data_IF_365436531556
#
_entry.id   IF_365436531556
#
_cell.length_a   1.000
_cell.length_b   1.000
_cell.length_c   1.000
_cell.angle_alpha   90.00
_cell.angle_beta   90.00
_cell.angle_gamma   90.00
#
_symmetry.space_group_name_H-M   'P 1'
#
loop_
_entity.id
_entity.type
_entity.pdbx_description
1 polymer ?
#
# COMPACT_ATOMS: atom_id res chain seq x y z
N UNK A 1 5.77 20.07 -4.05
CA UNK A 1 5.07 19.17 -4.07
C UNK A 1 4.94 17.69 -4.75
N UNK A 2 4.61 17.16 -3.46
CA UNK A 2 4.17 15.30 -4.14
C UNK A 2 2.98 15.95 -4.58
N UNK A 3 2.84 15.51 -5.90
CA UNK A 3 1.75 15.38 -6.87
C UNK A 3 0.76 14.10 -6.01
N UNK A 4 -0.30 14.58 -5.52
CA UNK A 4 -1.26 13.26 -4.85
C UNK A 4 -2.06 13.07 -6.41
N UNK A 5 -1.96 11.90 -6.31
CA UNK A 5 -3.28 10.79 -7.81
C UNK A 5 -4.19 10.80 -6.80
N UNK A 6 -5.14 10.64 -8.12
CA UNK A 6 -6.46 9.72 -7.72
C UNK A 6 -6.32 8.57 -8.39
N UNK A 7 -6.70 7.29 -7.68
CA UNK A 7 -6.27 6.32 -8.15
C UNK A 7 -7.50 4.69 -8.16
N UNK A 8 -7.34 3.90 -8.23
CA UNK A 8 -8.27 2.70 -7.42
C UNK A 8 -7.41 2.05 -6.17
N UNK A 9 -8.33 2.09 -5.16
CA UNK A 9 -7.81 1.46 -3.82
C UNK A 9 -7.35 0.09 -4.03
N UNK A 10 -6.22 -0.58 -4.03
CA UNK A 10 -5.85 -2.02 -3.95
C UNK A 10 -6.14 -2.70 -3.10
N UNK A 11 -7.41 -2.14 -2.21
CA UNK A 11 -8.36 -2.93 -1.12
C UNK A 11 -9.68 -3.00 -1.29
N UNK A 12 -10.02 -2.25 -2.01
CA UNK A 12 -11.58 -2.07 -2.39
C UNK A 12 -12.22 -1.61 -3.75
N UNK A 13 -11.33 -1.73 -4.50
CA UNK A 13 -11.03 -0.46 -6.04
C UNK A 13 -12.10 0.63 -5.97
N UNK A 14 -13.01 1.32 -4.58
CA UNK A 14 -12.92 2.81 -4.77
C UNK A 14 -11.53 3.86 -4.62
N UNK A 15 -12.19 5.10 -4.98
CA UNK A 15 -11.62 6.01 -5.59
C UNK A 15 -10.45 6.65 -4.11
N UNK A 16 -8.81 6.65 -4.34
CA UNK A 16 -8.37 6.53 -3.35
C UNK A 16 -7.10 7.38 -3.69
N UNK A 17 -6.16 7.91 -2.63
CA UNK A 17 -5.50 9.13 -2.52
C UNK A 17 -4.30 8.56 -2.72
N UNK A 18 -3.35 8.65 -4.04
CA UNK A 18 -1.93 8.02 -3.80
C UNK A 18 -0.50 9.11 -3.80
N UNK A 19 0.46 9.36 -3.18
CA UNK A 19 1.35 10.10 -3.21
C UNK A 19 2.70 9.66 -2.79
N UNK A 20 3.75 9.57 -3.60
CA UNK A 20 5.15 9.30 -3.18
C UNK A 20 5.44 9.46 -2.05
N UNK A 21 5.74 8.27 -1.16
CA UNK A 21 6.64 8.58 0.19
C UNK A 21 7.74 9.09 0.20
N UNK A 22 8.49 10.48 1.08
CA UNK A 22 9.07 11.25 0.93
C UNK A 22 9.76 10.17 1.87
N UNK A 23 9.69 9.88 2.97
CA UNK A 23 10.38 9.38 4.33
C UNK A 23 10.91 7.80 3.38
N UNK A 24 10.27 7.35 2.50
CA UNK A 24 10.93 6.25 1.88
C UNK A 24 11.73 6.10 0.58
N UNK A 25 12.84 7.00 0.23
CA UNK A 25 13.43 7.26 -1.13
C UNK A 25 13.83 5.98 -1.69
N UNK A 26 14.66 5.21 -0.59
CA UNK A 26 14.86 4.09 -1.12
C UNK A 26 13.99 3.07 -2.16
N UNK A 27 13.03 2.67 -1.11
CA UNK A 27 11.62 1.50 -2.20
C UNK A 27 10.76 2.63 -3.21
N UNK A 28 10.87 3.73 -3.25
CA UNK A 28 9.81 4.76 -4.16
C UNK A 28 8.49 4.47 -3.96
N UNK A 29 8.42 4.31 -2.69
CA UNK A 29 7.29 3.75 -2.09
C UNK A 29 6.23 5.04 -2.08
N UNK A 30 5.05 4.24 -2.94
CA UNK A 30 3.85 5.42 -2.62
C UNK A 30 2.91 4.98 -1.44
N UNK A 31 2.14 6.08 -0.77
CA UNK A 31 1.33 6.27 0.01
C UNK A 31 -0.01 5.68 -0.45
N UNK A 32 -1.33 5.27 -0.09
CA UNK A 32 -2.48 5.18 -0.41
C UNK A 32 -3.05 5.25 0.60
N UNK A 33 -4.36 6.35 0.66
CA UNK A 33 -5.29 6.81 1.25
C UNK A 33 -6.80 6.34 0.78
N UNK A 34 -7.56 5.59 1.19
CA UNK A 34 -9.01 5.40 0.95
C UNK A 34 -10.06 6.08 1.56
N UNK A 35 -10.82 6.63 1.69
CA UNK A 35 -11.81 7.46 2.69
C UNK A 35 -13.09 5.92 2.24
N UNK A 36 -13.24 5.24 1.54
CA UNK A 36 -14.18 4.36 1.68
C UNK A 36 -14.30 3.37 2.26
N UNK A 37 -12.68 2.47 2.75
CA UNK A 37 -12.49 1.28 3.63
C UNK A 37 -11.28 1.85 4.47
N UNK A 38 -11.05 3.16 4.39
CA UNK A 38 -10.66 3.48 5.71
C UNK A 38 -8.98 3.36 5.51
N UNK A 39 -8.73 2.51 4.38
CA UNK A 39 -7.56 1.89 4.19
C UNK A 39 -6.23 3.33 4.39
N UNK A 40 -5.08 3.18 5.07
CA UNK A 40 -3.70 3.69 5.11
C UNK A 40 -2.42 3.07 4.82
N UNK A 41 -1.55 2.96 3.87
CA UNK A 41 -1.01 1.66 3.60
C UNK A 41 0.15 2.29 2.78
N UNK A 42 1.55 1.96 2.60
CA UNK A 42 2.41 2.10 1.84
C UNK A 42 2.62 0.88 0.53
N UNK A 43 2.83 1.17 -0.58
CA UNK A 43 3.40 0.10 -1.49
C UNK A 43 4.83 0.68 -2.49
N UNK A 44 5.78 -0.54 -1.86
CA UNK A 44 7.14 -0.11 -2.45
C UNK A 44 6.61 -0.50 -4.17
N UNK A 45 8.24 0.58 -5.30
CA UNK A 45 7.57 0.60 -6.18
C UNK A 45 7.70 -0.81 -7.33
N UNK A 46 8.49 -1.23 -7.00
CA UNK A 46 8.57 -2.76 -7.63
C UNK A 46 7.61 -3.95 -7.33
N UNK A 47 6.99 -3.90 -5.87
CA UNK A 47 5.41 -3.94 -5.64
C UNK A 47 4.58 -3.55 -5.81
N UNK A 48 4.51 -2.29 -6.54
CA UNK A 48 3.17 -1.91 -7.11
C UNK A 48 3.15 -2.46 -8.71
N UNK A 49 4.71 -2.40 -9.20
CA UNK A 49 4.95 -2.61 -10.67
C UNK A 49 3.85 -4.32 -11.03
N UNK A 50 4.16 -5.27 -10.01
CA UNK A 50 4.13 -6.61 -9.83
C UNK A 50 2.23 -6.80 -9.43
N UNK A 51 1.80 -6.09 -9.30
CA UNK A 51 0.15 -5.83 -8.88
C UNK A 51 -0.37 -5.30 -9.95
N UNK A 52 -0.16 -4.59 -10.92
CA UNK A 52 -0.45 -3.85 -11.65
C UNK A 52 -0.75 -4.77 -13.20
N UNK A 53 0.85 -5.57 -13.21
CA UNK A 53 0.78 -6.47 -14.09
C UNK A 53 0.08 -7.86 -13.79
N UNK A 54 -0.65 -7.84 -12.79
CA UNK A 54 -1.10 -9.02 -12.09
C UNK A 54 -0.56 -10.14 -12.18
N UNK A 55 0.37 -10.17 -11.45
CA UNK A 55 1.34 -11.34 -10.97
C UNK A 55 1.04 -12.14 -9.53
N UNK A 56 0.20 -11.49 -9.29
CA UNK A 56 0.10 -12.33 -7.62
C UNK A 56 -1.57 -12.59 -7.46
N UNK A 57 -1.70 -13.29 -6.74
CA UNK A 57 -3.26 -13.10 -6.15
C UNK A 57 -3.75 -12.79 -5.14
N UNK A 58 -4.15 -11.44 -4.83
CA UNK A 58 -3.92 -10.69 -3.72
C UNK A 58 -4.63 -10.68 -2.62
N UNK A 59 -6.03 -11.58 -2.71
CA UNK A 59 -6.99 -11.90 -1.90
C UNK A 59 -6.28 -11.75 -0.21
N UNK A 60 -5.11 -13.10 -0.16
CA UNK A 60 -4.45 -13.01 1.11
C UNK A 60 -3.64 -11.12 1.63
N UNK A 61 -3.25 -11.11 0.74
CA UNK A 61 -2.12 -9.69 0.80
C UNK A 61 -3.24 -8.74 1.38
N UNK A 62 -4.38 -8.15 0.98
CA UNK A 62 -5.47 -7.76 1.07
C UNK A 62 -5.99 -7.68 2.59
N UNK A 63 -5.99 -9.11 2.81
CA UNK A 63 -6.61 -9.28 4.38
C UNK A 63 -5.58 -8.86 5.27
N UNK A 64 -4.33 -9.40 4.99
CA UNK A 64 -3.39 -8.88 6.09
C UNK A 64 -2.40 -7.29 6.23
N UNK A 65 -2.49 -6.67 4.91
CA UNK A 65 -2.67 -5.46 4.74
C UNK A 65 -4.01 -4.67 5.91
N UNK A 66 -5.53 -5.54 5.90
CA UNK A 66 -6.44 -4.58 6.34
C UNK A 66 -6.07 -5.30 7.77
N UNK A 67 -5.76 -6.56 8.37
CA UNK A 67 -5.31 -6.74 9.95
C UNK A 67 -4.29 -5.67 10.28
N UNK A 68 -3.37 -5.49 9.68
CA UNK A 68 -2.48 -4.58 9.77
C UNK A 68 -2.98 -3.02 10.44
N UNK A 69 -3.76 -2.38 9.82
CA UNK A 69 -4.32 -1.08 9.98
C UNK A 69 -5.00 -1.30 10.92
N UNK A 70 -6.29 -2.32 11.49
CA UNK A 70 -6.87 -2.39 12.42
C UNK A 70 -6.18 -2.98 13.64
N UNK A 71 -4.75 -3.14 13.58
CA UNK A 71 -3.70 -3.27 14.71
C UNK A 71 -3.53 -1.86 15.06
N UNK A 72 -3.69 -0.40 14.08
CA UNK A 72 -2.82 0.70 14.40
C UNK A 72 -1.88 0.79 13.51
N UNK A 73 -1.35 -0.42 12.61
CA UNK A 73 0.07 -0.16 12.43
C UNK A 73 0.22 0.34 10.76
N UNK A 74 0.65 1.10 10.36
CA UNK A 74 1.14 1.17 9.06
C UNK A 74 1.87 0.15 8.30
N UNK A 75 1.25 -0.34 7.40
CA UNK A 75 1.69 -1.43 6.78
C UNK A 75 2.40 -0.72 5.64
N UNK A 76 3.54 -1.49 4.77
CA UNK A 76 4.35 -1.73 3.56
C UNK A 76 4.08 -3.03 2.88
N UNK A 77 3.54 -2.97 1.37
CA UNK A 77 3.70 -3.94 0.77
C UNK A 77 4.88 -3.87 0.43
N UNK A 78 6.19 -4.97 0.18
CA UNK A 78 6.64 -5.33 -1.16
C UNK A 78 6.88 -6.23 -1.49
N UNK A 79 7.78 -6.40 -2.59
CA UNK A 79 8.10 -7.86 -3.49
C UNK A 79 9.59 -7.86 -2.36
N UNK A 80 9.44 -9.34 -2.04
CA UNK A 80 10.48 -10.29 -0.82
C UNK A 80 10.63 -11.32 -2.11
N UNK A 81 11.79 -11.19 -3.03
CA UNK A 81 12.33 -12.42 -3.43
C UNK A 81 11.27 -13.15 -4.58
N UNK A 82 9.93 -12.48 -5.21
CA UNK A 82 9.21 -12.56 -6.36
C UNK A 82 8.05 -12.64 -5.79
N UNK A 83 7.69 -12.57 -4.38
CA UNK A 83 6.28 -12.92 -3.67
C UNK A 83 5.75 -11.19 -2.90
N UNK A 84 4.76 -11.43 -2.67
CA UNK A 84 4.19 -10.36 -2.29
C UNK A 84 4.34 -10.73 -0.44
N UNK A 85 4.75 -9.30 0.34
CA UNK A 85 4.41 -9.54 1.40
C UNK A 85 4.40 -8.02 2.07
N UNK A 86 3.95 -8.35 3.51
CA UNK A 86 3.26 -7.10 4.31
C UNK A 86 4.66 -6.90 5.57
N UNK A 87 4.80 -6.00 5.25
CA UNK A 87 6.28 -5.24 6.71
C UNK A 87 4.99 -3.97 7.43
N UNK A 88 6.16 -4.09 8.74
CA UNK A 88 5.37 -3.05 9.48
C UNK A 88 6.26 -1.77 9.13
N UNK A 89 6.03 -0.70 8.53
CA UNK A 89 7.32 0.63 8.84
C UNK A 89 6.59 1.91 9.50
N UNK A 90 5.86 1.43 10.43
CA UNK A 90 5.16 2.62 11.21
C UNK A 90 4.01 2.46 11.69
N UNK A 91 3.23 3.52 12.31
CA UNK A 91 2.18 3.19 12.89
C UNK A 91 0.92 4.49 12.12
N UNK A 92 -0.52 3.82 12.04
CA UNK A 92 -1.69 4.67 12.08
C UNK A 92 -1.27 6.14 11.92
N UNK A 93 -1.48 6.90 11.17
CA UNK A 93 -2.00 8.85 12.12
C UNK A 93 -3.48 8.88 12.34
N UNK A 94 -3.29 9.13 13.63
CA UNK A 94 -4.40 9.31 14.17
C UNK A 94 -5.21 10.53 13.29
#
# INVERSE_FOLDING_TARGET
>A
MSTTEAVPCLLCTALARRWLDRQDPLHGSRIYRCAACGGRFAVAGDALGAIEQGRWDVAELKAAVRQSIASGILPRIEDTKGSPSVIAVGRQAS
#
